data_IF_205903127081
#
_entry.id   IF_205903127081
#
_cell.length_a   1.000
_cell.length_b   1.000
_cell.length_c   1.000
_cell.angle_alpha   90.00
_cell.angle_beta   90.00
_cell.angle_gamma   90.00
#
_symmetry.space_group_name_H-M   'P 1'
#
loop_
_entity.id
_entity.type
_entity.pdbx_description
1 polymer ?
#
# COMPACT_ATOMS: atom_id res chain seq x y z
N UNK A 1 -37.41 -77.68 52.46
CA UNK A 1 -37.77 -76.26 52.78
C UNK A 1 -37.48 -74.96 52.53
N UNK A 2 -37.97 -74.07 52.27
CA UNK A 2 -37.23 -72.87 51.00
C UNK A 2 -37.70 -71.74 51.52
N UNK A 3 -37.24 -70.67 50.85
CA UNK A 3 -37.93 -70.15 49.80
C UNK A 3 -36.99 -68.79 49.13
N UNK A 4 -36.83 -68.54 47.69
CA UNK A 4 -37.08 -67.24 47.14
C UNK A 4 -36.18 -66.06 47.26
N UNK A 5 -35.70 -65.69 45.66
CA UNK A 5 -34.69 -64.16 46.21
C UNK A 5 -34.58 -64.49 44.13
N UNK A 6 -35.35 -63.68 43.42
CA UNK A 6 -35.13 -64.01 41.64
C UNK A 6 -34.62 -63.02 41.05
N UNK A 7 -33.96 -62.21 40.26
CA UNK A 7 -32.48 -61.41 39.76
C UNK A 7 -33.23 -60.41 39.45
N UNK A 8 -32.20 -58.97 38.94
CA UNK A 8 -32.13 -58.71 38.05
C UNK A 8 -31.18 -58.28 36.61
N UNK A 9 -32.06 -58.77 35.50
CA UNK A 9 -32.40 -57.59 34.67
C UNK A 9 -30.78 -57.03 33.84
N UNK A 10 -30.89 -57.32 32.18
CA UNK A 10 -29.84 -56.98 31.58
C UNK A 10 -29.80 -55.13 31.36
N UNK A 11 -28.92 -54.61 31.10
CA UNK A 11 -28.77 -52.84 31.19
C UNK A 11 -29.12 -52.59 29.42
N UNK A 12 -29.86 -52.13 28.71
CA UNK A 12 -30.21 -51.73 27.52
C UNK A 12 -29.97 -50.49 27.47
N UNK A 13 -29.02 -50.48 26.46
CA UNK A 13 -28.88 -48.71 25.31
C UNK A 13 -29.60 -47.55 25.98
N UNK A 14 -27.73 -46.73 25.24
CA UNK A 14 -27.73 -45.23 25.14
C UNK A 14 -27.19 -45.33 24.23
N UNK A 15 -28.09 -44.65 22.68
CA UNK A 15 -27.63 -44.73 21.21
C UNK A 15 -27.30 -42.91 21.72
N UNK A 16 -26.59 -43.18 21.70
CA UNK A 16 -25.61 -41.34 21.18
C UNK A 16 -26.32 -40.59 19.88
N UNK A 17 -27.15 -40.10 19.42
CA UNK A 17 -27.02 -39.52 18.41
C UNK A 17 -25.81 -38.36 17.99
N UNK A 18 -25.62 -38.81 17.36
CA UNK A 18 -24.32 -38.33 16.56
C UNK A 18 -25.43 -37.13 16.32
N UNK A 19 -25.19 -35.92 16.66
CA UNK A 19 -25.74 -34.36 15.83
C UNK A 19 -24.54 -34.02 14.88
N UNK A 20 -25.31 -34.16 13.77
CA UNK A 20 -24.87 -33.85 12.24
C UNK A 20 -24.37 -32.52 12.68
N UNK A 21 -23.35 -31.99 12.50
CA UNK A 21 -22.43 -30.90 13.02
C UNK A 21 -23.23 -30.21 11.41
N UNK A 22 -23.81 -29.38 11.35
CA UNK A 22 -24.27 -28.60 9.91
C UNK A 22 -23.04 -27.53 9.49
N UNK A 23 -21.86 -28.29 8.85
CA UNK A 23 -20.60 -27.83 8.44
C UNK A 23 -20.99 -26.37 7.75
N UNK A 24 -20.46 -25.10 8.43
CA UNK A 24 -20.92 -24.16 8.11
C UNK A 24 -20.21 -24.02 6.21
N UNK A 25 -21.29 -23.36 5.90
CA UNK A 25 -20.90 -23.10 4.48
C UNK A 25 -19.24 -22.43 4.72
N UNK A 26 -18.08 -22.83 3.71
CA UNK A 26 -17.13 -21.71 3.70
C UNK A 26 -17.49 -20.80 3.47
N UNK A 27 -16.63 -19.75 4.42
CA UNK A 27 -16.88 -18.40 4.41
C UNK A 27 -16.41 -17.81 3.30
N UNK A 28 -16.77 -16.96 2.22
CA UNK A 28 -16.31 -17.06 0.79
C UNK A 28 -15.29 -16.09 1.26
N UNK A 29 -13.83 -16.42 0.64
CA UNK A 29 -12.33 -16.04 0.88
C UNK A 29 -12.69 -14.79 -0.05
N UNK A 30 -13.12 -13.86 0.72
CA UNK A 30 -12.93 -12.66 -0.15
C UNK A 30 -11.67 -11.99 -0.51
N UNK A 31 -11.42 -11.85 -1.75
CA UNK A 31 -10.24 -11.49 -1.52
C UNK A 31 -9.39 -10.24 -0.83
N UNK A 32 -7.83 -10.64 -0.75
CA UNK A 32 -7.32 -9.65 0.37
C UNK A 32 -7.08 -8.66 -0.15
N UNK A 33 -7.44 -8.20 -1.51
CA UNK A 33 -7.13 -6.63 -2.23
C UNK A 33 -8.05 -6.47 -3.03
N UNK A 34 -8.25 -5.55 -3.62
CA UNK A 34 -9.18 -4.64 -4.93
C UNK A 34 -8.26 -4.94 -5.85
N UNK A 35 -8.05 -4.65 -7.20
CA UNK A 35 -7.39 -3.88 -8.03
C UNK A 35 -7.94 -2.33 -8.44
N UNK A 36 -7.02 -1.54 -8.50
CA UNK A 36 -7.97 -0.14 -9.19
C UNK A 36 -6.47 0.39 -9.93
N UNK A 37 -7.06 1.19 -10.78
CA UNK A 37 -6.03 2.49 -10.94
C UNK A 37 -6.04 3.76 -10.34
N UNK A 38 -4.99 4.30 -10.27
CA UNK A 38 -4.74 5.05 -9.01
C UNK A 38 -3.20 6.00 -9.41
N UNK A 39 -3.49 7.36 -9.62
CA UNK A 39 -2.14 7.99 -9.80
C UNK A 39 -1.41 7.94 -9.19
N UNK A 40 0.23 7.66 -9.24
CA UNK A 40 1.45 7.63 -8.55
C UNK A 40 1.66 8.71 -7.51
N UNK A 41 1.01 9.88 -7.62
CA UNK A 41 1.36 11.12 -6.92
C UNK A 41 0.54 10.93 -5.94
N UNK A 42 -0.53 10.14 -5.87
CA UNK A 42 -1.67 9.95 -4.63
C UNK A 42 -1.42 9.45 -3.90
N UNK A 43 -0.32 8.45 -3.80
CA UNK A 43 0.31 7.55 -3.47
C UNK A 43 1.53 7.82 -2.25
N UNK A 44 1.93 7.99 -0.96
CA UNK A 44 2.59 8.01 -0.36
C UNK A 44 3.86 6.91 0.00
N UNK A 45 4.73 6.88 0.41
CA UNK A 45 6.02 6.11 1.12
C UNK A 45 5.78 6.06 2.11
N UNK A 46 5.64 4.72 2.49
CA UNK A 46 5.55 4.57 4.37
C UNK A 46 6.44 4.49 5.07
N UNK A 47 7.83 4.58 4.46
CA UNK A 47 8.70 4.40 5.41
C UNK A 47 9.88 5.84 4.80
N UNK A 48 10.49 6.41 5.37
CA UNK A 48 11.73 7.24 4.60
C UNK A 48 12.70 7.62 4.11
N UNK A 49 13.13 5.97 4.41
CA UNK A 49 14.41 5.47 3.51
C UNK A 49 14.04 4.26 2.29
N UNK A 50 14.64 4.24 1.28
CA UNK A 50 14.78 2.77 0.41
C UNK A 50 16.05 2.77 0.04
N UNK A 51 16.05 1.32 0.28
CA UNK A 51 17.59 0.60 -0.50
C UNK A 51 17.90 1.25 -2.51
N UNK A 52 18.77 1.59 -2.47
CA UNK A 52 19.10 1.33 -3.91
C UNK A 52 19.00 0.21 -5.21
N UNK A 53 18.74 -0.98 -4.75
CA UNK A 53 18.36 -2.23 -4.82
C UNK A 53 17.13 -2.87 -4.59
N UNK A 54 16.35 -3.76 -5.50
CA UNK A 54 15.51 -4.34 -4.93
C UNK A 54 15.65 -5.87 -4.05
N UNK A 55 15.07 -6.69 -3.73
CA UNK A 55 15.08 -8.21 -2.86
C UNK A 55 15.99 -9.06 -3.79
N UNK A 56 15.64 -9.11 -5.27
CA UNK A 56 16.78 -9.76 -6.08
C UNK A 56 18.14 -9.39 -6.82
N UNK A 57 18.42 -8.15 -6.10
CA UNK A 57 19.63 -7.32 -6.49
C UNK A 57 19.56 -6.36 -7.32
N UNK A 58 18.49 -6.30 -8.59
CA UNK A 58 18.15 -5.54 -9.28
C UNK A 58 18.05 -3.91 -8.65
N UNK A 59 19.19 -3.09 -9.82
CA UNK A 59 19.34 -1.41 -9.45
C UNK A 59 18.37 -0.88 -9.53
N UNK A 60 17.30 0.07 -8.60
CA UNK A 60 16.06 0.72 -8.80
C UNK A 60 16.02 1.40 -9.89
N UNK A 61 16.83 2.22 -10.11
CA UNK A 61 16.90 3.04 -11.45
C UNK A 61 17.16 2.44 -12.41
N UNK A 62 17.79 1.44 -12.76
CA UNK A 62 17.70 0.43 -14.17
C UNK A 62 15.97 -0.13 -14.38
N UNK A 63 15.44 -0.72 -13.52
CA UNK A 63 13.46 -1.12 -13.39
C UNK A 63 13.07 0.19 -13.28
N UNK A 64 13.37 1.52 -12.83
CA UNK A 64 12.44 3.05 -13.78
C UNK A 64 12.75 3.35 -14.65
N UNK A 65 13.90 2.97 -14.98
CA UNK A 65 14.13 2.89 -16.39
C UNK A 65 13.14 2.24 -17.72
N UNK A 66 13.06 1.06 -17.31
CA UNK A 66 12.03 0.18 -17.76
C UNK A 66 10.36 0.32 -17.92
N UNK A 67 10.19 0.96 -17.06
CA UNK A 67 8.73 1.60 -17.06
C UNK A 67 7.97 2.39 -18.17
N UNK A 68 7.45 1.73 -18.87
CA UNK A 68 6.85 2.36 -20.03
C UNK A 68 5.55 3.33 -19.25
N UNK A 69 5.43 4.51 -20.11
CA UNK A 69 3.61 5.17 -20.38
C UNK A 69 3.17 4.13 -22.13
N UNK A 70 2.06 3.83 -21.86
CA UNK A 70 1.60 3.15 -22.86
C UNK A 70 0.08 4.67 -22.80
N UNK A 71 -0.30 4.60 -23.97
CA UNK A 71 -1.47 5.42 -24.09
C UNK A 71 -2.94 4.86 -22.97
N UNK A 72 -3.92 5.25 -22.35
CA UNK A 72 -4.72 4.71 -21.82
C UNK A 72 -6.21 4.59 -22.48
N UNK A 73 -6.50 3.25 -22.75
CA UNK A 73 -7.18 2.04 -23.40
C UNK A 73 -8.26 1.71 -22.74
N UNK A 74 -8.16 1.50 -21.13
CA UNK A 74 -8.64 0.36 -20.31
C UNK A 74 -10.05 0.98 -20.30
N UNK A 75 -11.27 2.16 -19.86
CA UNK A 75 -12.32 2.69 -20.67
C UNK A 75 -12.01 3.89 -20.96
N UNK A 76 -13.51 4.05 -22.24
CA UNK A 76 -13.91 5.71 -22.43
C UNK A 76 -13.74 6.42 -21.42
N UNK A 77 -13.34 6.87 -20.43
CA UNK A 77 -13.53 7.68 -19.13
C UNK A 77 -11.83 8.75 -19.04
N UNK A 78 -12.50 10.29 -19.51
CA UNK A 78 -11.37 10.90 -19.30
C UNK A 78 -10.38 10.91 -18.25
N UNK A 79 -10.25 9.80 -17.48
CA UNK A 79 -9.87 10.01 -15.91
C UNK A 79 -8.57 9.73 -16.15
N UNK A 80 -7.86 9.42 -16.83
CA UNK A 80 -6.05 9.07 -17.32
C UNK A 80 -5.93 9.30 -18.58
N UNK A 81 -4.72 9.90 -18.69
CA UNK A 81 -4.14 10.12 -20.18
C UNK A 81 -3.03 8.77 -20.35
N UNK A 82 -2.69 8.49 -19.56
CA UNK A 82 -1.19 7.08 -19.91
C UNK A 82 -1.06 6.23 -18.62
N UNK A 83 -1.44 4.98 -19.07
CA UNK A 83 -0.92 3.81 -18.24
C UNK A 83 0.61 3.83 -18.18
N UNK A 84 1.21 3.25 -16.58
CA UNK A 84 2.30 2.96 -16.36
C UNK A 84 2.52 1.48 -16.27
N UNK A 85 3.46 0.88 -17.33
CA UNK A 85 3.20 -0.68 -17.17
C UNK A 85 5.17 -0.35 -16.80
N UNK A 86 5.02 -1.52 -15.89
CA UNK A 86 6.43 -1.68 -15.09
C UNK A 86 6.78 -2.91 -14.84
N UNK A 87 8.16 -2.86 -14.62
CA UNK A 87 8.97 -4.20 -14.72
C UNK A 87 8.84 -5.29 -13.59
N UNK A 88 7.43 -4.64 -12.80
CA UNK A 88 7.53 -5.42 -11.56
C UNK A 88 5.78 -5.72 -11.15
N UNK A 89 5.23 -6.26 -10.46
CA UNK A 89 3.71 -6.52 -10.08
C UNK A 89 3.48 -5.79 -9.51
N UNK A 90 1.73 -5.51 -9.68
CA UNK A 90 1.04 -4.39 -8.89
C UNK A 90 1.73 -4.15 -7.10
N UNK A 91 1.89 -2.63 -7.53
CA UNK A 91 2.15 -2.35 -5.85
C UNK A 91 1.17 -2.30 -4.95
N UNK A 92 1.36 -3.13 -4.06
CA UNK A 92 0.03 -3.45 -2.64
C UNK A 92 -0.17 -1.81 -1.69
N UNK A 93 -1.41 -1.50 -1.42
CA UNK A 93 -1.60 0.03 -0.98
C UNK A 93 -2.47 0.20 0.42
N UNK A 94 -2.61 0.59 0.85
CA UNK A 94 -3.97 0.02 2.38
C UNK A 94 -4.00 2.45 2.72
N UNK A 95 -5.48 2.36 2.69
CA UNK A 95 -6.23 3.93 3.61
C UNK A 95 -5.56 3.76 4.90
N UNK A 96 -4.25 4.95 5.19
CA UNK A 96 -4.01 4.73 6.69
C UNK A 96 -4.17 6.06 7.11
N UNK A 97 -4.61 6.53 8.20
CA UNK A 97 -4.18 7.73 8.95
C UNK A 97 -3.37 7.51 9.73
N UNK A 98 -1.96 8.42 9.35
CA UNK A 98 -0.54 8.63 9.82
C UNK A 98 -0.51 8.82 11.15
N UNK A 99 0.41 8.73 12.21
CA UNK A 99 0.53 9.25 13.35
C UNK A 99 1.30 10.50 12.72
N UNK A 100 1.21 11.82 13.36
CA UNK A 100 2.26 12.84 13.58
C UNK A 100 3.34 12.88 14.09
N UNK A 101 4.45 13.17 13.38
CA UNK A 101 5.29 13.32 14.14
C UNK A 101 6.21 14.81 13.95
N UNK A 102 7.42 15.60 15.04
CA UNK A 102 7.92 16.11 14.85
C UNK A 102 9.71 15.94 13.69
N UNK A 103 10.14 17.02 14.05
CA UNK A 103 11.26 16.86 12.86
C UNK A 103 12.14 15.49 13.87
N UNK A 104 11.89 15.61 14.57
CA UNK A 104 12.65 14.52 16.05
C UNK A 104 12.55 13.09 15.84
N UNK A 105 11.26 12.85 14.90
CA UNK A 105 10.55 11.64 15.17
C UNK A 105 9.48 11.56 15.90
N UNK A 106 9.74 12.26 17.39
CA UNK A 106 8.42 12.15 18.23
C UNK A 106 7.21 12.10 18.10
N UNK A 107 6.41 11.04 18.72
CA UNK A 107 4.70 11.18 17.79
C UNK A 107 4.40 12.48 18.64
N UNK A 108 3.65 13.54 17.99
CA UNK A 108 2.85 14.72 18.24
C UNK A 108 1.61 14.38 18.96
N UNK A 109 0.92 14.56 20.38
CA UNK A 109 -0.20 14.62 20.84
C UNK A 109 -0.37 15.92 21.08
N UNK A 110 -1.64 15.76 21.14
CA UNK A 110 -2.58 16.78 21.04
C UNK A 110 -3.10 16.88 22.10
N UNK A 111 -3.71 18.14 22.87
CA UNK A 111 -3.78 18.91 24.52
C UNK A 111 -4.80 17.65 24.94
N UNK A 112 -5.88 16.96 24.54
CA UNK A 112 -6.19 15.78 25.62
C UNK A 112 -5.13 14.74 25.29
N UNK A 113 -3.99 14.47 25.42
CA UNK A 113 -2.83 13.74 25.54
C UNK A 113 -3.23 12.47 24.52
N UNK A 114 -3.80 12.78 23.21
CA UNK A 114 -4.24 11.61 22.28
C UNK A 114 -2.80 11.90 21.52
N UNK A 115 -2.77 10.97 20.65
CA UNK A 115 -1.54 10.79 19.81
C UNK A 115 -2.27 11.42 18.58
N UNK A 116 -1.90 12.66 17.94
CA UNK A 116 -2.27 13.44 16.62
C UNK A 116 -2.13 12.95 15.46
N UNK A 117 -3.03 12.03 14.80
CA UNK A 117 -3.16 11.71 13.43
C UNK A 117 -3.40 12.19 12.21
N UNK A 118 -2.53 12.27 11.20
CA UNK A 118 -2.85 13.02 10.35
C UNK A 118 -4.41 12.85 9.55
N UNK A 119 -4.09 13.18 8.17
CA UNK A 119 -5.39 12.96 7.24
C UNK A 119 -5.23 11.16 6.84
N UNK A 120 -6.09 10.78 6.37
CA UNK A 120 -6.48 9.54 5.53
C UNK A 120 -5.71 9.12 4.37
N UNK A 121 -4.88 8.98 3.71
CA UNK A 121 -4.29 8.74 2.71
C UNK A 121 -3.56 7.01 2.18
N UNK A 122 -3.15 7.24 1.14
CA UNK A 122 -3.06 5.76 0.56
C UNK A 122 -1.42 6.01 0.83
N UNK A 123 -0.89 5.26 1.29
CA UNK A 123 0.34 4.10 1.72
C UNK A 123 0.64 2.72 0.83
N UNK A 124 1.76 3.01 0.24
CA UNK A 124 2.67 1.81 -0.16
C UNK A 124 3.22 0.74 0.56
N UNK A 125 3.39 -0.59 0.26
CA UNK A 125 3.91 -1.52 1.30
C UNK A 125 5.33 -1.29 0.21
N UNK A 126 5.26 -0.91 -0.89
CA UNK A 126 6.31 -1.32 -1.99
C UNK A 126 7.21 0.10 -2.17
N UNK A 127 7.92 0.73 -1.12
CA UNK A 127 8.54 2.23 -1.68
C UNK A 127 9.49 2.07 -2.62
N UNK A 128 10.58 1.05 -3.35
CA UNK A 128 11.27 1.33 -4.01
C UNK A 128 10.34 0.54 -5.52
N UNK A 129 8.96 0.22 -5.58
CA UNK A 129 8.29 0.50 -6.87
C UNK A 129 7.32 1.90 -6.90
N UNK A 130 6.97 2.13 -5.81
CA UNK A 130 6.36 3.57 -6.46
C UNK A 130 7.01 4.42 -6.55
N UNK A 131 8.79 4.56 -6.38
CA UNK A 131 9.56 5.38 -6.58
C UNK A 131 9.73 5.26 -8.08
N UNK A 132 9.97 3.93 -8.15
CA UNK A 132 9.59 3.66 -9.98
C UNK A 132 8.57 4.65 -10.64
N UNK A 133 7.47 3.90 -9.99
CA UNK A 133 6.43 4.51 -10.67
C UNK A 133 5.93 6.10 -10.70
N UNK A 134 6.44 6.82 -9.66
CA UNK A 134 6.48 8.02 -9.46
C UNK A 134 7.79 8.77 -10.06
N UNK A 135 8.36 8.54 -10.33
CA UNK A 135 9.81 8.89 -11.15
C UNK A 135 9.18 8.89 -12.81
N UNK A 136 8.22 7.90 -13.49
CA UNK A 136 8.16 7.45 -14.72
C UNK A 136 6.89 8.48 -14.85
N UNK A 137 5.96 8.54 -13.86
CA UNK A 137 4.98 9.81 -13.85
C UNK A 137 5.35 10.99 -14.10
N UNK A 138 6.50 11.44 -13.51
CA UNK A 138 6.73 12.57 -13.15
C UNK A 138 7.21 13.54 -14.74
N UNK A 139 8.70 11.99 -15.46
CA UNK A 139 8.30 12.44 -17.07
C UNK A 139 7.30 12.75 -18.05
N UNK A 140 6.17 12.42 -17.77
CA UNK A 140 4.73 12.70 -18.40
C UNK A 140 4.63 13.65 -18.12
N UNK A 141 4.15 14.23 -16.63
CA UNK A 141 3.69 15.56 -16.31
C UNK A 141 3.58 16.15 -17.16
N UNK A 142 2.84 16.89 -17.04
CA UNK A 142 0.74 17.01 -16.71
C UNK A 142 0.07 15.93 -17.23
N UNK A 143 0.80 15.14 -18.06
CA UNK A 143 -0.05 14.00 -18.28
C UNK A 143 -0.75 12.70 -17.41
N UNK A 144 -2.05 12.96 -16.61
CA UNK A 144 -2.47 12.30 -15.57
C UNK A 144 -2.04 10.47 -16.17
N UNK A 145 -1.50 10.10 -14.69
CA UNK A 145 -0.77 8.81 -15.32
C UNK A 145 -1.52 8.06 -14.39
N UNK A 146 -2.18 6.83 -14.80
CA UNK A 146 -2.31 5.73 -13.91
C UNK A 146 -1.47 4.69 -13.73
N UNK A 147 -1.45 4.05 -12.39
CA UNK A 147 -0.90 2.57 -12.07
C UNK A 147 -1.69 2.02 -11.59
N UNK A 148 -1.40 0.64 -12.17
CA UNK A 148 -2.20 -0.70 -11.33
C UNK A 148 -2.00 -1.11 -9.93
N UNK A 149 -2.73 -0.89 -8.75
CA UNK A 149 -2.25 -0.81 -7.81
C UNK A 149 -3.43 -2.30 -6.93
N UNK A 150 -2.56 -2.89 -5.77
CA UNK A 150 -3.79 -3.86 -5.28
C UNK A 150 -4.05 -2.71 -3.59
N UNK A 151 -5.57 -2.39 -3.70
CA UNK A 151 -5.73 -2.03 -2.37
C UNK A 151 -6.53 -2.90 -1.23
N UNK A 152 -5.52 -3.29 -0.42
CA UNK A 152 -5.75 -4.00 0.40
C UNK A 152 -6.77 -3.65 2.01
N UNK A 153 -7.93 -4.38 1.82
CA UNK A 153 -9.23 -4.01 2.92
C UNK A 153 -8.84 -3.76 4.28
N UNK A 154 -7.27 -4.95 4.94
CA UNK A 154 -7.04 -4.45 6.21
C UNK A 154 -5.19 -4.85 6.07
N UNK A 155 -4.09 -4.38 6.86
CA UNK A 155 -2.99 -4.51 7.01
C UNK A 155 -2.75 -6.07 7.13
N UNK A 156 -1.65 -6.52 7.11
CA UNK A 156 -1.62 -8.14 6.58
C UNK A 156 -1.09 -7.98 7.73
N UNK A 157 -1.24 -9.17 8.78
CA UNK A 157 -1.19 -9.61 9.70
C UNK A 157 0.24 -9.94 10.66
N UNK A 158 1.01 -9.35 9.67
CA UNK A 158 2.52 -9.21 10.39
C UNK A 158 2.80 -8.20 11.33
N UNK A 159 3.34 -8.41 12.55
CA UNK A 159 3.68 -7.35 13.45
C UNK A 159 4.01 -6.13 13.24
N UNK A 160 5.19 -6.56 12.11
CA UNK A 160 6.06 -5.24 11.64
C UNK A 160 5.43 -4.10 10.75
N UNK A 161 4.05 -4.49 10.55
CA UNK A 161 3.55 -3.99 9.35
C UNK A 161 3.09 -2.31 9.54
N UNK A 162 2.47 -1.93 10.95
CA UNK A 162 2.28 -1.22 11.61
C UNK A 162 3.33 0.14 11.83
N UNK A 163 4.89 -0.61 12.29
CA UNK A 163 6.15 0.25 12.35
C UNK A 163 6.35 0.82 10.47
N UNK A 164 6.07 0.46 9.77
CA UNK A 164 6.20 0.79 8.52
C UNK A 164 5.90 2.13 8.24
N UNK A 165 4.73 2.57 8.99
CA UNK A 165 4.41 4.18 8.80
C UNK A 165 4.69 4.96 9.24
N UNK A 166 6.07 5.40 9.09
CA UNK A 166 6.97 5.79 10.10
C UNK A 166 7.41 7.36 9.25
N UNK A 167 6.72 8.27 8.79
CA UNK A 167 7.83 9.40 7.84
C UNK A 167 7.36 11.30 8.65
N UNK A 168 8.63 12.07 8.94
CA UNK A 168 7.72 13.33 9.41
C UNK A 168 7.62 13.92 8.29
N UNK A 169 7.29 13.56 7.29
CA UNK A 169 6.92 14.49 6.17
C UNK A 169 5.37 13.94 5.22
N UNK A 170 5.03 13.01 5.91
CA UNK A 170 3.64 12.25 5.17
C UNK A 170 3.91 10.84 4.41
N UNK A 171 5.07 10.73 4.15
CA UNK A 171 5.61 9.96 2.88
C UNK A 171 5.68 10.64 1.29
N UNK A 172 5.87 12.23 1.46
CA UNK A 172 6.08 12.93 0.23
C UNK A 172 7.44 12.93 -0.37
N UNK A 173 8.19 12.16 0.37
CA UNK A 173 9.55 11.98 -0.43
C UNK A 173 10.08 10.72 0.49
N UNK A 174 11.35 10.63 0.18
CA UNK A 174 12.54 9.13 0.24
C UNK A 174 13.38 9.71 -0.38
N UNK A 175 14.54 8.85 0.83
CA UNK A 175 15.62 9.23 1.25
C UNK A 175 16.37 7.47 0.19
N UNK A 176 17.36 7.35 -0.64
CA UNK A 176 17.53 6.58 -1.67
C UNK A 176 19.17 6.24 -1.03
N UNK A 177 19.59 5.43 -0.33
CA UNK A 177 20.66 5.00 0.21
C UNK A 177 20.57 3.65 1.32
N UNK A 178 21.56 2.90 1.52
CA UNK A 178 22.08 1.48 2.60
C UNK A 178 21.57 2.17 3.71
N UNK A 179 21.02 1.20 5.02
CA UNK A 179 21.20 1.78 5.88
C UNK A 179 22.18 2.54 7.16
N UNK A 180 23.51 1.82 6.55
CA UNK A 180 24.93 2.42 7.09
C UNK A 180 25.41 3.40 6.80
N UNK A 181 24.82 3.77 5.25
CA UNK A 181 25.06 5.34 4.37
C UNK A 181 24.93 6.69 5.29
N UNK A 182 25.66 7.56 6.09
CA UNK A 182 25.82 8.16 6.89
C UNK A 182 24.98 9.51 6.30
N UNK A 183 25.28 9.83 5.15
CA UNK A 183 24.12 10.72 4.26
C UNK A 183 22.90 9.75 3.15
N UNK A 184 22.14 10.56 2.41
CA UNK A 184 21.19 9.62 1.93
C UNK A 184 22.10 10.16 0.23
N UNK A 185 22.16 9.13 -0.35
CA UNK A 185 22.72 9.04 -1.80
C UNK A 185 22.32 10.12 -2.33
N UNK A 186 20.49 10.11 -2.76
CA UNK A 186 19.76 10.99 -2.94
C UNK A 186 18.95 10.88 -2.31
N UNK A 187 17.74 12.26 -2.41
CA UNK A 187 16.67 12.54 -2.16
C UNK A 187 15.68 12.58 -2.92
N UNK A 188 14.62 11.61 -2.81
CA UNK A 188 13.49 11.56 -4.01
C UNK A 188 11.80 12.58 -3.50
N UNK A 189 11.40 13.49 -4.06
CA UNK A 189 10.33 14.21 -4.04
C UNK A 189 9.46 14.53 -4.97
N UNK A 190 8.53 13.80 -5.49
CA UNK A 190 7.47 14.06 -7.15
C UNK A 190 7.22 15.38 -7.42
N UNK A 191 6.66 16.22 -5.94
CA UNK A 191 6.43 17.35 -6.21
C UNK A 191 7.43 18.08 -6.58
N UNK A 192 8.87 18.16 -5.80
CA UNK A 192 10.09 18.48 -6.49
C UNK A 192 10.70 18.07 -8.34
N UNK A 193 10.14 17.10 -8.45
CA UNK A 193 10.15 16.22 -9.78
C UNK A 193 9.64 17.16 -10.77
N UNK A 194 8.54 17.44 -10.50
CA UNK A 194 7.68 17.87 -11.22
C UNK A 194 7.68 19.66 -12.20
N UNK A 195 8.64 19.94 -10.56
CA UNK A 195 8.81 21.42 -10.90
C UNK A 195 10.14 21.77 -11.66
N UNK A 196 10.79 20.36 -11.71
CA UNK A 196 12.16 20.64 -12.19
C UNK A 196 12.15 20.02 -13.77
N UNK A 197 10.82 19.73 -14.12
CA UNK A 197 11.22 19.14 -15.57
C UNK A 197 10.74 20.09 -16.74
N UNK A 198 12.07 20.18 -17.36
CA UNK A 198 12.15 21.34 -18.33
C UNK A 198 10.63 21.53 -19.26
N UNK A 199 10.56 23.16 -19.28
CA UNK A 199 9.86 23.69 -20.05
C UNK A 199 9.18 23.67 -21.31
N UNK A 200 9.91 22.70 -22.14
CA UNK A 200 9.34 21.91 -23.22
C UNK A 200 7.49 21.26 -23.06
N UNK A 201 6.95 22.15 -22.93
CA UNK A 201 5.65 21.20 -22.44
C UNK A 201 4.68 22.60 -23.32
N UNK A 202 3.61 21.91 -23.99
CA UNK A 202 2.35 22.74 -24.56
C UNK A 202 1.86 23.53 -23.56
N UNK A 203 1.22 24.53 -24.11
CA UNK A 203 0.62 25.74 -22.94
C UNK A 203 -0.60 24.80 -22.44
N UNK A 204 -0.96 24.03 -22.41
CA UNK A 204 -2.28 23.40 -22.14
C UNK A 204 -1.46 22.71 -20.35
N UNK A 205 -0.35 22.15 -20.39
CA UNK A 205 0.79 21.69 -19.43
C UNK A 205 1.04 22.95 -18.26
N UNK A 206 0.97 24.26 -18.84
CA UNK A 206 1.15 25.28 -17.70
C UNK A 206 -0.27 25.80 -16.77
N UNK A 207 -1.05 25.66 -17.41
CA UNK A 207 -2.10 25.90 -16.36
C UNK A 207 -2.61 24.85 -15.79
N UNK A 208 -2.01 23.61 -15.83
CA UNK A 208 -2.66 22.36 -15.18
C UNK A 208 -1.23 22.44 -13.57
N UNK A 209 -0.36 23.55 -13.85
CA UNK A 209 0.78 22.96 -12.54
C UNK A 209 0.10 24.11 -11.28
N UNK A 210 -0.93 25.39 -11.84
CA UNK A 210 -1.61 26.01 -11.04
C UNK A 210 -2.51 25.50 -10.43
N UNK A 211 -3.60 24.69 -10.65
CA UNK A 211 -4.57 24.44 -10.46
C UNK A 211 -4.92 23.47 -9.18
N UNK A 212 -3.46 22.83 -8.49
CA UNK A 212 -2.91 21.65 -7.82
C UNK A 212 -1.96 22.31 -6.26
N UNK A 213 -1.84 24.03 -6.65
CA UNK A 213 -1.14 24.44 -5.71
C UNK A 213 -2.19 25.10 -4.60
N UNK A 214 -3.25 24.70 -4.91
CA UNK A 214 -4.59 25.29 -3.97
C UNK A 214 -5.59 24.25 -3.44
#
# INVERSE_FOLDING_TARGET
>A
APLLGSPPGPRRAGRGRRRKQLRRPPRASMPLYEEKFICPFSIRFSQERIRPTFQDGRVVEKSMAQTEAVAWSIDQSDAYDVMLRAPFPPISIIRWRPKMRDQDGTTITNEDGTTALGEACWFTFDNRRLYCLQAAAARHWPRRSACVVHVMRDLPSSRSTPRKFRTTDSGCSVNISRRDDPVPRAVWSWAQAIQLAPEEAPEEQRAARESIQA
#
